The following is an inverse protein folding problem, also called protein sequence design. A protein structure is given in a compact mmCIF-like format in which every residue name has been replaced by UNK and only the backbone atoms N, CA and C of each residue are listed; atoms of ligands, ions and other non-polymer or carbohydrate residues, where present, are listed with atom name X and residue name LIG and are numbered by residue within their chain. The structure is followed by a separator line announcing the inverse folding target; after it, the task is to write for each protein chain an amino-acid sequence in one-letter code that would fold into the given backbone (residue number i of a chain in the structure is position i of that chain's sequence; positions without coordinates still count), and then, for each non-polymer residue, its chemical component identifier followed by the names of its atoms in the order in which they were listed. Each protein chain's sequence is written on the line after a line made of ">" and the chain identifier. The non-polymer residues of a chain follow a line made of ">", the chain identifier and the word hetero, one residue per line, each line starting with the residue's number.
data_IF_091858610201
#
_entry.id   IF_091858610201
#
_cell.length_a   1.000
_cell.length_b   1.000
_cell.length_c   1.000
_cell.angle_alpha   90.00
_cell.angle_beta   90.00
_cell.angle_gamma   90.00
#
_symmetry.space_group_name_H-M   'P 1'
#
loop_
_entity.id
_entity.type
_entity.pdbx_description
1 polymer ?
#
# COMPACT_ATOMS: atom_id res chain seq x y z
N UNK A 1 31.19 38.38 -33.16
CA UNK A 1 31.36 37.22 -32.96
C UNK A 1 29.88 36.83 -32.29
N UNK A 2 28.46 36.38 -32.96
CA UNK A 2 27.94 36.50 -32.19
C UNK A 2 27.90 34.92 -31.32
N UNK A 3 27.14 35.21 -30.06
CA UNK A 3 27.52 33.62 -29.19
C UNK A 3 25.85 33.04 -29.86
N UNK A 4 25.89 31.75 -29.95
CA UNK A 4 24.73 31.05 -30.41
C UNK A 4 24.04 30.40 -28.59
N UNK A 5 23.15 31.22 -28.58
CA UNK A 5 22.41 30.44 -27.22
C UNK A 5 21.66 29.07 -27.76
N UNK A 6 22.41 27.92 -27.25
CA UNK A 6 22.14 26.37 -27.80
C UNK A 6 20.73 26.59 -26.65
N UNK A 7 19.41 26.44 -26.81
CA UNK A 7 18.20 26.43 -26.16
C UNK A 7 18.17 24.75 -26.19
N UNK A 8 18.51 23.84 -25.11
CA UNK A 8 18.28 22.64 -24.84
C UNK A 8 16.78 22.45 -24.57
N UNK A 9 16.24 21.75 -25.84
CA UNK A 9 14.53 21.81 -25.47
C UNK A 9 14.73 20.35 -24.48
N UNK A 10 14.34 20.43 -23.28
CA UNK A 10 14.36 19.82 -22.30
C UNK A 10 12.81 19.22 -23.03
N UNK A 11 12.75 18.17 -23.66
CA UNK A 11 11.14 17.49 -24.05
C UNK A 11 10.87 17.04 -22.50
N UNK A 12 10.03 17.86 -21.47
CA UNK A 12 9.45 17.39 -20.83
C UNK A 12 8.11 16.24 -20.89
N UNK A 13 8.47 14.92 -20.87
CA UNK A 13 7.68 13.84 -20.94
C UNK A 13 6.35 14.08 -20.29
N UNK A 14 5.52 15.07 -20.91
CA UNK A 14 3.93 15.25 -19.90
C UNK A 14 3.59 13.83 -20.23
N UNK A 15 3.78 12.99 -18.67
CA UNK A 15 2.92 11.77 -18.72
C UNK A 15 1.33 12.61 -18.69
N UNK A 16 1.06 11.85 -20.12
CA UNK A 16 -1.12 11.85 -19.86
C UNK A 16 -1.07 11.60 -18.66
N UNK A 17 -1.68 11.24 -17.99
CA UNK A 17 -2.55 10.88 -16.95
C UNK A 17 -3.48 9.89 -17.66
N UNK A 18 -3.37 8.94 -17.39
CA UNK A 18 -4.60 8.01 -17.47
C UNK A 18 -5.99 8.51 -17.56
N UNK A 19 -7.18 7.89 -17.91
CA UNK A 19 -8.32 8.22 -17.55
C UNK A 19 -8.37 7.05 -15.75
N UNK A 20 -9.56 7.38 -15.32
CA UNK A 20 -10.12 7.35 -14.17
C UNK A 20 -11.26 6.40 -14.47
N UNK A 21 -11.30 5.14 -14.14
CA UNK A 21 -12.27 3.99 -14.08
C UNK A 21 -12.51 3.38 -12.64
N UNK A 22 -13.84 4.01 -12.13
CA UNK A 22 -14.12 3.81 -10.37
C UNK A 22 -14.81 1.91 -10.31
N UNK A 23 -13.86 1.42 -9.54
CA UNK A 23 -14.29 0.01 -8.87
C UNK A 23 -14.79 -0.13 -7.35
N UNK A 24 -15.01 -1.67 -7.52
CA UNK A 24 -15.48 -2.19 -6.59
C UNK A 24 -14.46 -3.64 -5.92
N UNK A 25 -13.45 -3.59 -5.55
CA UNK A 25 -12.81 -4.82 -5.59
C UNK A 25 -13.05 -5.86 -5.00
N UNK A 26 -13.87 -5.55 -3.99
CA UNK A 26 -14.20 -6.39 -2.44
C UNK A 26 -15.51 -7.09 -2.17
N UNK A 27 -16.49 -7.72 -2.39
CA UNK A 27 -17.47 -8.07 -2.41
C UNK A 27 -18.03 -9.85 -2.39
N UNK A 28 -19.13 -10.20 -1.33
CA UNK A 28 -19.72 -11.34 -1.08
C UNK A 28 -20.68 -11.72 -1.62
N UNK A 29 -21.44 -12.78 -2.44
CA UNK A 29 -22.49 -13.25 -2.38
C UNK A 29 -23.25 -14.42 -1.83
N UNK A 30 -24.16 -15.24 -2.22
CA UNK A 30 -24.75 -16.37 -1.43
C UNK A 30 -23.74 -17.66 -1.38
N UNK A 31 -22.94 -17.55 -2.76
CA UNK A 31 -21.92 -18.28 -2.38
C UNK A 31 -20.45 -18.67 -1.36
N UNK A 32 -20.60 -17.47 -0.19
CA UNK A 32 -20.27 -17.46 1.42
C UNK A 32 -21.56 -16.88 1.85
N UNK A 33 -21.47 -15.93 2.26
CA UNK A 33 -22.38 -15.26 3.65
C UNK A 33 -23.11 -13.81 3.24
N UNK A 34 -22.61 -13.45 2.10
CA UNK A 34 -23.49 -12.85 1.28
C UNK A 34 -25.00 -13.11 1.20
N UNK A 35 -25.55 -11.89 0.01
CA UNK A 35 -27.56 -12.33 -0.38
C UNK A 35 -26.90 -12.54 -2.09
N UNK A 36 -27.50 -13.37 -2.68
CA UNK A 36 -27.62 -13.14 -4.22
C UNK A 36 -26.66 -14.02 -5.12
N UNK A 37 -26.99 -14.11 -5.97
CA UNK A 37 -25.66 -15.11 -6.91
C UNK A 37 -24.82 -13.83 -7.79
N UNK A 38 -23.59 -14.32 -7.92
CA UNK A 38 -22.68 -13.89 -8.46
C UNK A 38 -23.22 -13.28 -10.05
N UNK A 39 -24.15 -13.69 -10.81
CA UNK A 39 -24.65 -13.35 -12.02
C UNK A 39 -25.60 -11.92 -11.55
N UNK A 40 -26.11 -11.81 -10.34
CA UNK A 40 -27.20 -10.57 -9.82
C UNK A 40 -26.22 -9.52 -9.24
N UNK A 41 -25.37 -9.71 -8.55
CA UNK A 41 -23.90 -8.95 -8.20
C UNK A 41 -23.29 -8.38 -9.86
N UNK A 42 -22.89 -8.67 -10.63
CA UNK A 42 -22.36 -8.14 -11.78
C UNK A 42 -23.35 -7.79 -12.56
N UNK A 43 -24.72 -8.12 -12.87
CA UNK A 43 -25.83 -7.54 -13.27
C UNK A 43 -26.15 -6.43 -12.87
N UNK A 44 -25.88 -6.51 -11.33
CA UNK A 44 -26.68 -5.04 -10.34
C UNK A 44 -25.29 -3.94 -10.61
N UNK A 45 -24.09 -4.10 -10.39
CA UNK A 45 -22.89 -3.30 -10.40
C UNK A 45 -23.02 -2.53 -12.38
N UNK A 46 -22.87 -3.47 -13.32
CA UNK A 46 -23.57 -2.90 -14.84
C UNK A 46 -24.35 -1.99 -14.62
N UNK A 47 -25.71 -2.90 -14.62
CA UNK A 47 -26.50 -2.00 -14.64
C UNK A 47 -26.51 -0.42 -13.91
N UNK A 48 -26.04 -0.48 -12.73
CA UNK A 48 -26.14 0.61 -11.65
C UNK A 48 -25.58 1.87 -12.40
N UNK A 49 -23.97 1.77 -13.43
CA UNK A 49 -23.29 2.65 -14.05
C UNK A 49 -22.80 3.26 -13.40
N UNK A 50 -22.36 3.00 -11.64
CA UNK A 50 -21.84 3.38 -10.77
C UNK A 50 -20.29 3.30 -10.31
N UNK A 51 -19.99 2.07 -10.92
CA UNK A 51 -18.93 1.47 -11.24
C UNK A 51 -18.33 1.18 -12.46
N UNK A 52 -17.27 1.04 -13.07
CA UNK A 52 -16.61 0.43 -14.10
C UNK A 52 -16.30 -0.70 -13.83
N UNK A 53 -15.93 -1.59 -12.68
CA UNK A 53 -14.99 -2.41 -12.49
C UNK A 53 -16.19 -2.92 -10.84
N UNK A 54 -16.36 -4.34 -10.99
CA UNK A 54 -16.44 -5.11 -10.06
C UNK A 54 -15.75 -6.44 -9.84
N UNK A 55 -15.74 -6.59 -8.47
CA UNK A 55 -14.91 -8.00 -8.16
C UNK A 55 -16.04 -9.22 -7.30
N UNK A 56 -16.27 -9.72 -7.39
CA UNK A 56 -16.63 -11.39 -6.72
C UNK A 56 -15.32 -12.23 -5.96
N UNK A 57 -15.61 -11.58 -4.66
CA UNK A 57 -14.77 -12.68 -3.68
C UNK A 57 -14.68 -13.28 -2.67
N UNK A 58 -15.84 -14.14 -2.90
CA UNK A 58 -16.96 -15.16 -1.70
C UNK A 58 -15.93 -15.43 -0.81
N UNK A 59 -15.96 -15.79 0.32
CA UNK A 59 -15.28 -16.52 1.29
C UNK A 59 -14.54 -17.79 0.84
N UNK A 60 -12.81 -18.51 0.98
CA UNK A 60 -11.99 -18.81 0.21
C UNK A 60 -12.93 -20.72 1.29
N UNK A 61 -13.22 -20.23 2.23
CA UNK A 61 -13.96 -21.69 3.57
C UNK A 61 -15.26 -22.49 2.34
N UNK A 62 -15.72 -21.34 2.54
CA UNK A 62 -17.34 -22.01 1.72
C UNK A 62 -16.65 -22.05 -0.08
N UNK A 63 -15.93 -22.34 -0.84
CA UNK A 63 -15.82 -22.38 -1.92
C UNK A 63 -15.68 -23.84 -2.10
N UNK A 64 -15.20 -24.47 -1.08
CA UNK A 64 -14.50 -26.27 -0.69
C UNK A 64 -16.57 -26.63 -0.53
N UNK A 65 -17.30 -26.52 -1.01
CA UNK A 65 -19.41 -27.07 -1.24
C UNK A 65 -19.38 -26.89 -1.97
N UNK A 66 -19.71 -27.40 -2.98
CA UNK A 66 -20.23 -27.25 -4.88
C UNK A 66 -21.77 -26.92 -4.38
N UNK A 67 -22.18 -26.59 -5.28
CA UNK A 67 -23.72 -25.80 -6.05
C UNK A 67 -24.77 -27.01 -5.99
N UNK A 68 -25.93 -27.19 -5.57
CA UNK A 68 -26.79 -27.92 -5.76
C UNK A 68 -26.95 -28.99 -7.20
N UNK A 69 -26.58 -28.18 -8.05
CA UNK A 69 -25.59 -28.70 -9.28
C UNK A 69 -24.70 -29.80 -10.28
N UNK A 70 -23.76 -29.63 -8.20
CA UNK A 70 -22.85 -29.98 -8.98
C UNK A 70 -21.24 -29.54 -9.05
N UNK A 71 -21.67 -27.91 -9.74
CA UNK A 71 -20.78 -27.22 -9.82
C UNK A 71 -19.67 -26.60 -9.19
N UNK A 72 -18.52 -26.19 -8.88
CA UNK A 72 -17.80 -25.41 -8.05
C UNK A 72 -17.96 -23.86 -8.37
N UNK A 73 -18.17 -23.65 -6.76
CA UNK A 73 -18.80 -22.08 -6.65
C UNK A 73 -17.22 -20.84 -7.51
N UNK A 74 -16.44 -21.19 -7.45
CA UNK A 74 -15.17 -20.07 -7.99
C UNK A 74 -15.49 -20.50 -9.28
N UNK A 75 -15.45 -21.67 -10.02
CA UNK A 75 -15.82 -22.06 -11.41
C UNK A 75 -16.86 -21.17 -12.18
N UNK A 76 -18.02 -21.01 -11.49
CA UNK A 76 -19.77 -20.49 -11.56
C UNK A 76 -18.84 -18.58 -11.89
N UNK A 77 -17.90 -18.14 -10.48
CA UNK A 77 -17.76 -16.78 -10.61
C UNK A 77 -16.63 -16.35 -11.71
N UNK A 78 -15.94 -17.25 -11.84
CA UNK A 78 -15.28 -16.97 -13.16
C UNK A 78 -16.34 -17.04 -14.39
N UNK A 79 -16.73 -18.12 -14.52
CA UNK A 79 -18.07 -18.09 -15.76
C UNK A 79 -18.68 -16.73 -16.04
N UNK A 80 -19.33 -16.44 -14.75
CA UNK A 80 -20.23 -15.14 -14.59
C UNK A 80 -19.23 -13.88 -14.96
N UNK A 81 -17.63 -13.36 -14.51
CA UNK A 81 -16.64 -12.28 -14.99
C UNK A 81 -16.81 -12.52 -16.13
N UNK A 82 -16.30 -13.68 -17.33
CA UNK A 82 -16.28 -13.76 -18.27
C UNK A 82 -17.14 -13.38 -18.88
N UNK A 83 -18.58 -13.94 -18.62
CA UNK A 83 -20.05 -13.53 -19.49
C UNK A 83 -20.27 -12.15 -19.13
N UNK A 84 -20.07 -11.40 -18.37
CA UNK A 84 -20.36 -9.72 -17.99
C UNK A 84 -19.17 -8.79 -18.29
N UNK A 85 -18.07 -9.68 -18.32
CA UNK A 85 -16.94 -8.55 -18.96
C UNK A 85 -17.21 -7.92 -20.31
N UNK A 86 -17.37 -6.85 -20.88
CA UNK A 86 -17.38 -5.94 -22.15
C UNK A 86 -15.88 -5.04 -21.76
N UNK A 87 -15.22 -5.26 -22.50
CA UNK A 87 -13.97 -4.54 -22.94
C UNK A 87 -14.38 -2.87 -23.41
N UNK A 88 -13.96 -2.16 -22.33
CA UNK A 88 -14.24 -0.77 -23.01
C UNK A 88 -15.76 -0.20 -22.29
N UNK A 89 -16.41 -1.10 -21.38
CA UNK A 89 -17.92 -0.79 -20.66
C UNK A 89 -17.80 -0.72 -19.70
N UNK A 90 -17.49 -2.34 -19.00
CA UNK A 90 -17.59 -2.89 -17.64
C UNK A 90 -16.60 -4.31 -17.39
N UNK A 91 -15.73 -3.92 -16.71
CA UNK A 91 -14.72 -5.38 -16.21
C UNK A 91 -14.94 -5.96 -15.24
N UNK A 92 -15.30 -7.25 -15.20
CA UNK A 92 -16.17 -8.10 -14.10
C UNK A 92 -14.62 -9.20 -13.41
N UNK A 93 -14.12 -8.87 -12.53
CA UNK A 93 -13.23 -9.57 -11.94
C UNK A 93 -13.42 -10.72 -10.89
N UNK A 94 -12.94 -12.12 -10.95
CA UNK A 94 -13.71 -13.30 -10.18
C UNK A 94 -12.33 -13.42 -9.45
N UNK A 95 -12.24 -13.73 -7.70
CA UNK A 95 -11.66 -14.13 -7.00
C UNK A 95 -12.55 -14.97 -5.56
N UNK A 96 -11.34 -14.76 -4.71
CA UNK A 96 -11.96 -15.15 -3.55
C UNK A 96 -11.31 -14.19 -2.02
N UNK A 97 -11.97 -14.42 -1.34
CA UNK A 97 -11.42 -13.87 -0.02
C UNK A 97 -10.90 -14.75 0.71
N UNK A 98 -9.26 -14.86 1.50
CA UNK A 98 -8.90 -15.85 1.83
C UNK A 98 -9.01 -15.22 3.72
N UNK A 99 -9.52 -15.57 4.51
CA UNK A 99 -10.48 -15.20 5.98
C UNK A 99 -10.08 -15.78 6.93
N UNK A 100 -8.55 -15.45 7.65
CA UNK A 100 -8.29 -16.16 8.76
C UNK A 100 -8.48 -15.33 9.97
N UNK A 101 -9.43 -15.29 10.95
CA UNK A 101 -10.17 -14.68 11.71
C UNK A 101 -8.73 -14.18 13.11
N UNK A 102 -8.77 -12.93 13.28
CA UNK A 102 -7.22 -12.45 14.30
C UNK A 102 -6.09 -12.60 13.31
N UNK A 103 -5.73 -13.11 12.50
CA UNK A 103 -4.78 -13.07 11.33
C UNK A 103 -4.51 -11.85 10.34
N UNK A 104 -6.00 -11.35 9.73
CA UNK A 104 -6.36 -10.79 8.58
C UNK A 104 -6.54 -11.44 7.53
N UNK A 105 -7.45 -10.90 6.37
CA UNK A 105 -8.29 -11.17 5.25
C UNK A 105 -7.46 -10.82 3.88
N UNK A 106 -7.39 -11.92 3.03
CA UNK A 106 -6.24 -11.76 1.67
C UNK A 106 -7.03 -11.61 0.65
N UNK A 107 -8.36 -10.73 -0.19
CA UNK A 107 -8.60 -11.33 -1.38
C UNK A 107 -7.62 -10.97 -2.59
N UNK A 108 -7.74 -12.67 -3.43
CA UNK A 108 -6.93 -12.80 -4.26
C UNK A 108 -7.65 -12.83 -5.50
N UNK A 109 -7.21 -11.93 -6.99
CA UNK A 109 -8.12 -11.98 -8.19
C UNK A 109 -7.15 -13.17 -9.13
N UNK A 110 -7.74 -13.55 -10.51
CA UNK A 110 -7.37 -13.96 -11.61
C UNK A 110 -7.05 -15.38 -11.37
N UNK A 111 -7.22 -16.37 -10.14
CA UNK A 111 -6.83 -17.66 -9.98
C UNK A 111 -8.10 -18.34 -10.14
N UNK A 112 -7.87 -19.88 -11.32
CA UNK A 112 -8.81 -21.02 -11.33
C UNK A 112 -8.81 -21.80 -9.95
N UNK A 113 -7.53 -21.50 -8.91
CA UNK A 113 -7.72 -22.45 -7.79
C UNK A 113 -7.73 -21.50 -6.51
N UNK A 114 -8.28 -22.17 -5.88
CA UNK A 114 -7.95 -21.21 -4.21
C UNK A 114 -7.33 -22.15 -3.23
N UNK A 115 -7.43 -21.52 -1.97
CA UNK A 115 -6.09 -22.64 -0.94
C UNK A 115 -7.60 -21.97 0.47
N UNK A 116 -7.39 -22.94 1.44
CA UNK A 116 -8.76 -23.06 2.12
C UNK A 116 -8.15 -22.77 3.58
N UNK A 117 -8.31 -21.19 4.45
CA UNK A 117 -7.82 -21.39 5.97
C UNK A 117 -8.40 -21.91 6.75
N UNK A 118 -9.20 -22.75 7.08
CA UNK A 118 -9.73 -24.19 7.76
C UNK A 118 -8.56 -25.30 7.65
N UNK A 119 -7.11 -25.36 6.55
CA UNK A 119 -6.47 -26.00 6.59
C UNK A 119 -5.08 -25.33 6.67
N UNK A 120 -5.12 -24.34 6.34
CA UNK A 120 -3.73 -23.20 6.26
C UNK A 120 -3.63 -21.88 7.31
N UNK A 121 -2.69 -21.71 7.35
CA UNK A 121 -2.83 -20.41 8.13
C UNK A 121 -1.99 -19.46 7.08
N UNK A 122 -1.62 -17.75 8.25
CA UNK A 122 -0.69 -16.77 7.09
C UNK A 122 0.31 -16.75 6.43
N UNK A 123 1.39 -18.08 7.36
CA UNK A 123 2.30 -18.14 6.21
C UNK A 123 2.17 -19.10 4.68
N UNK A 124 1.33 -19.72 4.71
CA UNK A 124 0.38 -20.94 3.71
C UNK A 124 -0.01 -19.91 2.72
N UNK A 125 -0.54 -19.23 3.09
CA UNK A 125 -1.69 -18.13 2.34
C UNK A 125 -0.13 -17.48 1.28
N UNK A 126 0.88 -17.09 2.28
CA UNK A 126 1.75 -16.34 1.47
C UNK A 126 2.68 -16.82 0.28
N UNK A 127 3.37 -18.44 0.90
CA UNK A 127 3.68 -18.71 0.62
C UNK A 127 3.06 -19.23 -1.19
N UNK A 128 1.66 -19.44 -0.83
CA UNK A 128 0.96 -20.29 -2.33
C UNK A 128 0.53 -18.71 -2.88
N UNK A 129 0.77 -17.63 -2.67
CA UNK A 129 0.20 -16.57 -3.60
C UNK A 129 1.70 -16.43 -4.24
N UNK A 130 2.53 -16.47 -3.63
CA UNK A 130 4.33 -16.36 -4.64
C UNK A 130 3.98 -17.66 -5.80
N UNK A 131 3.67 -18.74 -5.40
CA UNK A 131 3.53 -19.75 -5.70
C UNK A 131 3.29 -19.61 -7.47
N UNK A 132 1.67 -19.10 -7.42
CA UNK A 132 1.06 -18.27 -8.29
C UNK A 132 1.08 -17.28 -8.75
N UNK A 133 2.26 -16.44 -8.44
CA UNK A 133 2.39 -14.85 -9.09
C UNK A 133 1.12 -14.56 -9.09
N UNK A 134 0.34 -14.59 -7.85
CA UNK A 134 -1.01 -14.09 -7.77
C UNK A 134 -1.36 -12.63 -7.45
N UNK A 135 -2.41 -11.89 -7.94
CA UNK A 135 -2.41 -10.19 -7.67
C UNK A 135 -3.74 -10.28 -6.54
N UNK A 136 -3.19 -9.60 -5.20
CA UNK A 136 -3.59 -9.74 -3.75
C UNK A 136 -3.73 -8.71 -2.83
N UNK A 137 -4.68 -8.48 -2.28
CA UNK A 137 -4.92 -7.22 -1.28
C UNK A 137 -5.05 -7.86 0.09
N UNK A 138 -4.37 -6.83 0.54
CA UNK A 138 -4.70 -7.04 2.22
C UNK A 138 -6.12 -6.29 2.61
N UNK A 139 -7.23 -6.89 3.14
CA UNK A 139 -8.22 -6.56 3.50
C UNK A 139 -8.17 -5.88 5.14
N UNK A 140 -9.24 -5.07 4.92
CA UNK A 140 -10.03 -4.07 6.27
C UNK A 140 -8.85 -4.28 7.37
N UNK A 141 -7.26 -4.02 7.48
CA UNK A 141 -6.77 -4.67 8.36
C UNK A 141 -6.63 -3.75 9.58
N UNK A 142 -6.97 -4.24 11.12
CA UNK A 142 -7.37 -3.82 11.86
C UNK A 142 -7.43 -4.66 13.02
N UNK A 143 -7.67 -3.91 14.19
CA UNK A 143 -7.52 -4.33 15.50
C UNK A 143 -9.00 -5.68 15.89
N UNK A 144 -10.04 -5.84 14.80
CA UNK A 144 -11.06 -6.54 15.00
C UNK A 144 -10.69 -8.28 13.84
N UNK A 145 -9.97 -7.66 12.81
CA UNK A 145 -10.22 -8.88 11.72
C UNK A 145 -8.22 -9.49 12.24
N UNK A 146 -7.40 -8.58 11.93
CA UNK A 146 -5.87 -8.71 12.62
C UNK A 146 -5.57 -7.76 11.66
N UNK A 147 -3.78 -7.67 11.70
CA UNK A 147 -2.98 -6.94 10.59
C UNK A 147 -2.22 -7.67 10.32
N UNK A 148 -2.01 -8.80 9.70
CA UNK A 148 -0.86 -10.33 9.62
C UNK A 148 0.50 -9.90 10.52
N UNK A 149 0.22 -10.14 12.00
CA UNK A 149 1.51 -9.84 13.03
C UNK A 149 1.93 -8.50 12.70
N UNK A 150 1.14 -7.77 12.36
CA UNK A 150 2.12 -6.01 12.29
C UNK A 150 2.63 -5.78 10.93
N UNK A 151 1.96 -6.27 10.14
CA UNK A 151 2.32 -6.46 9.13
C UNK A 151 3.88 -7.23 8.65
N UNK A 152 4.18 -8.61 9.23
CA UNK A 152 5.60 -9.01 9.35
C UNK A 152 6.10 -9.07 8.20
N UNK A 153 7.09 -8.43 7.52
CA UNK A 153 7.31 -8.54 6.34
C UNK A 153 8.15 -9.84 5.51
N UNK A 154 8.20 -9.94 4.68
CA UNK A 154 8.49 -10.46 3.70
C UNK A 154 8.74 -10.61 2.00
N UNK A 155 10.06 -10.17 1.44
CA UNK A 155 10.28 -9.68 0.86
C UNK A 155 10.13 -10.07 -0.71
N UNK A 156 9.72 -11.35 -0.91
CA UNK A 156 9.50 -12.47 -1.62
C UNK A 156 8.08 -12.63 -2.06
N UNK A 157 6.93 -12.03 -0.91
CA UNK A 157 5.18 -11.88 -0.79
C UNK A 157 5.27 -10.43 -1.10
N UNK A 158 6.03 -9.36 -0.71
CA UNK A 158 5.67 -7.92 -1.22
C UNK A 158 5.13 -8.34 -2.54
N UNK A 159 6.12 -8.68 -3.29
CA UNK A 159 6.34 -8.77 -4.99
C UNK A 159 4.71 -8.96 -5.88
N UNK A 160 3.99 -9.40 -4.56
CA UNK A 160 2.43 -10.10 -5.09
C UNK A 160 1.23 -9.97 -4.17
N UNK A 161 1.86 -9.23 -3.11
CA UNK A 161 0.52 -8.08 -2.22
C UNK A 161 0.82 -7.30 -2.90
N UNK A 162 -0.33 -6.64 -3.47
CA UNK A 162 -0.09 -5.43 -4.41
C UNK A 162 -1.25 -3.94 -3.98
N UNK A 163 -1.92 -4.45 -3.28
CA UNK A 163 -3.09 -3.40 -2.93
C UNK A 163 -3.42 -3.59 -0.97
N UNK A 164 -3.96 -2.79 -0.93
CA UNK A 164 -4.67 -2.66 1.16
C UNK A 164 -5.30 -1.81 1.23
N UNK A 165 -6.69 -2.01 1.85
CA UNK A 165 -7.82 -1.38 2.09
C UNK A 165 -7.20 0.07 2.60
N UNK A 166 -7.32 0.89 2.69
CA UNK A 166 -7.47 2.25 3.00
C UNK A 166 -9.02 2.85 3.51
N UNK A 167 -9.98 2.07 3.28
CA UNK A 167 -11.54 2.12 3.62
C UNK A 167 -12.05 0.71 3.19
N UNK A 168 -13.12 0.90 4.11
CA UNK A 168 -14.03 -0.26 3.83
C UNK A 168 -14.91 -0.48 4.80
N UNK A 169 -15.94 -0.76 3.88
CA UNK A 169 -17.42 -1.67 4.88
C UNK A 169 -18.51 -0.92 3.90
N UNK A 170 -19.45 -1.85 4.13
CA UNK A 170 -21.38 -1.28 3.54
C UNK A 170 -22.24 -0.70 4.67
N UNK A 171 -21.40 -0.59 5.84
CA UNK A 171 -22.70 -0.31 7.04
C UNK A 171 -23.00 0.96 6.61
N UNK A 172 -24.28 1.14 7.49
CA UNK A 172 -25.55 2.08 8.12
C UNK A 172 -24.98 3.62 6.97
N UNK A 173 -24.58 2.92 5.62
CA UNK A 173 -25.29 4.02 4.36
C UNK A 173 -24.34 5.69 4.22
N UNK A 174 -22.98 5.68 4.82
CA UNK A 174 -22.34 6.40 5.07
C UNK A 174 -21.14 6.33 4.46
N UNK A 175 -20.43 7.48 3.51
CA UNK A 175 -19.29 7.62 2.61
C UNK A 175 -18.46 7.89 3.93
N UNK A 176 -17.98 7.05 4.83
CA UNK A 176 -16.97 6.98 5.89
C UNK A 176 -16.73 5.82 6.22
N UNK A 177 -16.10 5.29 5.12
CA UNK A 177 -15.02 4.00 5.31
C UNK A 177 -14.09 4.26 5.31
N UNK A 178 -13.03 5.08 4.88
CA UNK A 178 -12.04 5.66 5.01
C UNK A 178 -11.62 6.03 6.35
N UNK A 179 -11.12 5.36 7.39
CA UNK A 179 -11.00 5.82 8.49
C UNK A 179 -9.73 5.66 9.20
N UNK A 180 -9.40 6.41 10.61
CA UNK A 180 -8.23 6.91 10.68
C UNK A 180 -7.01 5.36 11.04
N UNK A 181 -8.36 4.06 11.67
CA UNK A 181 -7.19 2.78 11.83
C UNK A 181 -6.97 1.88 10.77
N UNK A 182 -8.03 2.18 9.39
CA UNK A 182 -7.29 1.54 8.55
C UNK A 182 -6.10 2.89 7.57
N UNK A 183 -6.10 3.90 7.74
CA UNK A 183 -4.87 5.13 7.13
C UNK A 183 -3.75 4.46 8.34
N UNK A 184 -3.97 4.48 9.44
CA UNK A 184 -2.82 4.30 10.53
C UNK A 184 -2.25 3.00 10.08
N UNK A 185 -2.88 1.81 9.70
CA UNK A 185 -2.80 0.35 8.84
C UNK A 185 -1.90 0.39 7.55
N UNK A 186 -2.50 1.08 6.71
CA UNK A 186 -1.65 1.87 5.85
C UNK A 186 -0.52 2.26 5.96
N UNK A 187 -0.31 3.78 6.37
CA UNK A 187 1.28 3.77 7.33
C UNK A 187 1.91 2.87 7.70
N UNK A 188 1.48 2.10 8.15
CA UNK A 188 2.27 0.63 9.32
C UNK A 188 3.16 0.10 8.48
N UNK A 189 1.64 -0.64 7.22
CA UNK A 189 2.32 -1.49 6.43
C UNK A 189 3.60 -1.12 5.08
N UNK A 190 3.49 0.54 4.78
CA UNK A 190 4.71 1.02 4.13
C UNK A 190 6.05 0.90 5.13
N UNK A 191 5.80 1.41 6.09
CA UNK A 191 7.04 1.49 6.98
C UNK A 191 7.59 0.57 7.41
N UNK A 192 6.61 -0.78 7.31
CA UNK A 192 7.24 -2.00 7.70
C UNK A 192 8.22 -2.61 6.35
N UNK A 193 7.85 -2.27 5.42
CA UNK A 193 8.69 -2.06 3.93
C UNK A 193 7.81 -2.95 2.89
N UNK A 194 6.69 -2.79 3.04
CA UNK A 194 5.05 -3.58 1.89
C UNK A 194 5.20 -2.21 1.14
N UNK A 195 4.67 -2.98 -0.45
CA UNK A 195 5.05 -1.89 -1.97
C UNK A 195 3.61 -2.20 -2.00
N UNK A 196 2.61 -1.53 -1.11
CA UNK A 196 1.45 -1.73 -1.22
C UNK A 196 0.60 -0.43 -1.56
N UNK A 197 -0.48 -0.32 -2.68
CA UNK A 197 -1.04 1.08 -3.43
C UNK A 197 -2.85 1.00 -2.24
N UNK A 198 -2.98 2.13 -2.23
CA UNK A 198 -4.37 2.33 -1.76
C UNK A 198 -5.38 2.17 -2.09
N UNK A 199 -6.68 1.19 -1.81
CA UNK A 199 -7.84 1.12 -2.08
C UNK A 199 -8.49 1.13 -1.20
N UNK A 200 -10.13 1.33 -1.62
CA UNK A 200 -11.31 1.39 -0.81
C UNK A 200 -12.26 0.82 -1.18
N UNK A 201 -13.41 -0.27 -0.53
CA UNK A 201 -14.01 -1.09 -1.27
C UNK A 201 -15.01 -1.20 -0.54
N UNK A 202 -16.21 -1.89 -0.56
CA UNK A 202 -17.55 -1.70 -0.02
C UNK A 202 -17.59 -3.20 0.92
N UNK A 203 -16.45 -4.23 0.85
CA UNK A 203 -16.72 -5.69 1.61
C UNK A 203 -18.78 -6.21 1.32
N UNK A 204 -19.63 -5.81 0.35
CA UNK A 204 -20.90 -5.73 0.37
C UNK A 204 -21.16 -7.37 0.37
N UNK A 205 -22.06 -7.31 1.42
CA UNK A 205 -23.14 -9.09 1.81
C UNK A 205 -24.64 -8.47 1.47
N UNK A 206 -25.07 -7.45 0.94
CA UNK A 206 -26.40 -7.45 0.78
C UNK A 206 -26.55 -7.25 -0.75
N UNK A 207 -27.99 -7.34 -1.50
CA UNK A 207 -27.82 -7.27 -2.66
C UNK A 207 -28.02 -5.40 -3.56
N UNK A 208 -26.93 -5.02 -3.33
CA UNK A 208 -26.80 -3.04 -3.63
C UNK A 208 -25.41 -3.22 -3.29
N UNK A 209 -24.46 -3.92 -3.96
CA UNK A 209 -23.09 -4.02 -4.49
C UNK A 209 -22.88 -2.83 -5.36
N UNK A 210 -21.81 -2.36 -5.35
CA UNK A 210 -20.94 -0.87 -5.90
C UNK A 210 -22.26 0.47 -5.10
N UNK A 211 -23.04 0.26 -5.01
CA UNK A 211 -24.53 1.19 -4.71
C UNK A 211 -24.77 1.79 -2.76
N UNK A 212 -24.11 0.85 -2.36
CA UNK A 212 -24.25 1.09 -0.73
C UNK A 212 -24.03 2.09 -0.34
N UNK A 213 -23.02 2.68 -1.02
CA UNK A 213 -22.21 4.31 -0.40
C UNK A 213 -21.22 4.15 -1.78
N UNK A 214 -19.99 5.68 -1.82
CA UNK A 214 -19.33 5.88 -2.58
C UNK A 214 -17.99 5.55 -2.84
N UNK A 215 -18.01 5.05 -1.60
CA UNK A 215 -16.34 4.66 -2.07
C UNK A 215 -15.59 3.43 -3.00
N UNK A 216 -14.72 3.84 -3.51
CA UNK A 216 -13.85 3.38 -4.94
C UNK A 216 -12.79 3.22 -4.34
N UNK A 217 -12.31 2.15 -5.28
CA UNK A 217 -11.10 1.81 -6.17
C UNK A 217 -10.85 2.73 -7.32
N UNK A 218 -10.22 3.81 -7.50
CA UNK A 218 -9.99 4.55 -8.66
C UNK A 218 -8.63 4.04 -9.15
N UNK A 219 -8.95 3.41 -11.11
CA UNK A 219 -7.69 2.84 -11.45
C UNK A 219 -6.98 4.17 -12.68
N UNK A 220 -5.85 4.00 -12.55
CA UNK A 220 -5.53 5.54 -13.53
C UNK A 220 -4.90 4.56 -14.89
N UNK A 221 -5.58 4.20 -15.52
CA UNK A 221 -5.41 2.99 -16.64
C UNK A 221 -5.51 4.03 -17.82
N UNK A 222 -5.09 4.24 -19.35
CA UNK A 222 -5.53 4.50 -20.72
C UNK A 222 -6.69 4.16 -21.25
N UNK A 223 -6.87 2.94 -21.25
CA UNK A 223 -8.12 2.07 -21.58
C UNK A 223 -8.61 1.01 -20.55
N UNK A 224 -10.09 0.78 -20.38
CA UNK A 224 -10.97 0.31 -19.29
C UNK A 224 -10.59 -1.33 -20.29
N UNK A 225 -9.58 -2.11 -19.95
CA UNK A 225 -9.83 -3.43 -20.53
C UNK A 225 -9.45 -4.41 -19.38
N UNK A 226 -9.15 -5.35 -19.18
CA UNK A 226 -9.52 -6.83 -18.22
C UNK A 226 -7.73 -6.50 -17.95
N UNK A 227 -6.78 -6.58 -18.98
CA UNK A 227 -5.09 -6.38 -18.76
C UNK A 227 -5.12 -5.42 -17.92
N UNK A 228 -5.13 -3.78 -18.64
CA UNK A 228 -4.78 -3.12 -17.88
C UNK A 228 -5.29 -2.97 -16.34
N UNK A 229 -6.80 -3.30 -15.76
CA UNK A 229 -7.49 -3.51 -14.58
C UNK A 229 -6.47 -4.22 -13.80
N UNK A 230 -6.22 -5.57 -14.41
CA UNK A 230 -5.42 -6.48 -13.61
C UNK A 230 -3.62 -5.49 -13.39
N UNK A 231 -2.94 -5.43 -14.62
CA UNK A 231 -1.86 -4.43 -14.64
C UNK A 231 -2.05 -3.63 -13.61
N UNK A 232 -2.85 -2.56 -13.34
CA UNK A 232 -3.12 -1.27 -12.36
C UNK A 232 -3.48 -1.86 -10.74
N UNK A 233 -3.78 -2.85 -10.65
CA UNK A 233 -3.56 -3.45 -9.47
C UNK A 233 -2.37 -3.87 -9.34
N UNK A 234 -1.27 -4.71 -9.92
CA UNK A 234 0.28 -4.91 -10.05
C UNK A 234 0.74 -4.34 -9.79
N UNK A 235 0.62 -2.67 -10.36
CA UNK A 235 1.64 -1.78 -10.31
C UNK A 235 1.19 -0.61 -9.75
N UNK A 236 0.04 -0.85 -9.16
CA UNK A 236 -0.29 0.31 -7.80
C UNK A 236 -0.91 1.61 -8.11
N UNK A 237 -1.46 1.15 -9.75
CA UNK A 237 -1.61 3.00 -10.41
C UNK A 237 -3.15 2.71 -10.41
N UNK A 238 -3.49 3.10 -8.82
CA UNK A 238 -4.66 3.15 -8.47
C UNK A 238 -5.08 3.98 -7.04
N UNK A 239 -5.83 4.90 -6.93
CA UNK A 239 -5.81 5.33 -5.92
C UNK A 239 -7.60 4.92 -4.84
N UNK A 240 -7.65 5.50 -3.44
CA UNK A 240 -8.83 4.86 -2.26
C UNK A 240 -9.01 6.46 -2.99
N UNK A 241 -10.93 6.37 -3.07
CA UNK A 241 -11.68 7.80 -2.62
C UNK A 241 -12.98 7.37 -2.03
N UNK A 242 -13.90 8.08 -1.35
CA UNK A 242 -15.18 8.17 -0.88
C UNK A 242 -16.22 9.29 -1.81
N UNK A 243 -15.57 9.35 -3.13
CA UNK A 243 -16.35 10.52 -4.34
C UNK A 243 -16.37 9.28 -5.03
N UNK A 244 -17.10 9.49 -6.15
CA UNK A 244 -17.45 9.08 -7.30
C UNK A 244 -16.90 9.37 -8.69
N UNK A 245 -16.37 10.75 -8.99
CA UNK A 245 -16.01 11.70 -9.92
C UNK A 245 -14.72 12.34 -9.58
N UNK A 246 -13.84 12.31 -8.59
CA UNK A 246 -12.70 12.96 -7.89
C UNK A 246 -11.91 12.44 -8.80
N UNK A 247 -11.21 12.96 -9.23
CA UNK A 247 -9.50 12.65 -9.79
C UNK A 247 -8.68 13.06 -9.14
N UNK A 248 -7.65 12.31 -8.23
CA UNK A 248 -6.45 12.42 -8.11
C UNK A 248 -5.10 12.16 -9.32
N UNK A 249 -4.53 13.11 -9.59
CA UNK A 249 -2.82 12.90 -9.95
C UNK A 249 -2.37 12.86 -9.04
N UNK A 250 -1.35 11.34 -9.10
CA UNK A 250 0.12 11.87 -8.21
C UNK A 250 1.35 11.24 -9.10
N UNK A 251 2.60 12.51 -9.29
CA UNK A 251 3.16 11.52 -10.22
C UNK A 251 5.00 12.88 -9.69
N UNK A 252 5.87 12.41 -10.38
CA UNK A 252 7.12 12.78 -10.38
C UNK A 252 7.98 12.55 -11.95
N UNK A 253 8.85 12.88 -11.98
CA UNK A 253 10.02 13.42 -13.35
C UNK A 253 9.90 11.56 -13.65
N UNK A 254 9.13 11.19 -14.47
CA UNK A 254 9.12 9.57 -15.18
C UNK A 254 8.61 8.63 -14.13
N UNK A 255 7.74 8.80 -13.36
CA UNK A 255 6.80 8.07 -12.53
C UNK A 255 5.82 8.42 -12.09
N UNK A 256 4.92 7.62 -11.44
CA UNK A 256 3.52 8.12 -11.50
C UNK A 256 2.97 7.39 -9.84
N UNK A 257 1.91 7.42 -9.36
CA UNK A 257 1.70 6.60 -7.94
C UNK A 257 1.20 5.37 -8.49
N UNK A 258 2.56 4.65 -7.36
CA UNK A 258 2.48 2.59 -7.70
C UNK A 258 3.51 2.45 -8.50
N UNK A 259 4.69 3.36 -8.90
CA UNK A 259 5.68 3.22 -9.37
C UNK A 259 6.85 2.98 -8.08
N UNK A 260 7.93 2.90 -8.37
CA UNK A 260 9.37 2.52 -7.69
C UNK A 260 10.49 3.41 -8.58
N UNK A 261 11.02 4.12 -7.91
CA UNK A 261 12.48 5.48 -8.70
C UNK A 261 13.73 4.51 -7.74
N UNK A 262 14.89 4.70 -8.59
CA UNK A 262 15.94 3.74 -7.50
C UNK A 262 17.05 5.22 -8.23
N UNK A 263 18.07 5.15 -6.68
CA UNK A 263 18.83 6.45 -6.50
C UNK A 263 18.46 7.78 -6.94
N UNK A 264 17.25 8.11 -7.03
CA UNK A 264 16.62 9.72 -7.19
C UNK A 264 16.91 10.08 -5.82
N UNK A 265 18.04 11.07 -5.65
CA UNK A 265 18.18 11.94 -4.19
C UNK A 265 17.35 12.94 -3.66
N UNK A 266 16.72 13.48 -5.08
CA UNK A 266 15.84 14.67 -4.70
C UNK A 266 14.89 14.77 -6.14
N UNK A 267 13.55 14.69 -5.93
CA UNK A 267 12.43 14.64 -7.06
C UNK A 267 11.47 16.08 -6.44
N UNK A 268 10.74 16.12 -8.19
CA UNK A 268 9.40 17.37 -7.88
C UNK A 268 8.73 16.54 -7.79
N UNK A 269 7.47 16.52 -6.43
CA UNK A 269 6.35 15.57 -6.62
C UNK A 269 5.58 16.61 -7.04
N UNK A 270 4.27 15.97 -7.94
CA UNK A 270 3.12 16.64 -8.49
C UNK A 270 1.67 16.12 -8.10
N UNK A 271 0.82 17.04 -7.41
CA UNK A 271 -0.47 17.09 -7.07
C UNK A 271 -1.36 17.47 -8.15
N UNK A 272 -2.06 16.76 -8.79
CA UNK A 272 -3.25 17.15 -9.34
C UNK A 272 -4.26 16.71 -8.84
N UNK A 273 -5.59 17.50 -9.07
CA UNK A 273 -6.79 17.13 -8.12
C UNK A 273 -8.13 18.36 -8.94
N UNK A 274 -8.95 17.30 -9.18
CA UNK A 274 -10.38 17.64 -9.96
C UNK A 274 -11.26 17.38 -9.48
N UNK A 275 -11.82 17.92 -8.82
CA UNK A 275 -13.92 17.44 -8.47
C UNK A 275 -14.50 18.74 -8.36
N UNK A 276 -15.29 19.05 -10.00
CA UNK A 276 -16.25 20.28 -10.42
C UNK A 276 -17.47 20.32 -9.38
N UNK A 277 -16.85 21.44 -7.84
CA UNK A 277 -18.18 21.79 -7.71
C UNK A 277 -17.92 21.01 -5.70
N UNK A 278 -17.21 20.34 -5.86
CA UNK A 278 -16.48 20.22 -4.49
C UNK A 278 -15.06 20.79 -4.03
N UNK A 279 -15.04 21.21 -3.55
CA UNK A 279 -13.71 22.00 -2.66
C UNK A 279 -12.94 21.16 -1.67
N UNK A 280 -11.83 21.00 -1.23
CA UNK A 280 -10.98 20.56 -0.58
C UNK A 280 -11.39 21.34 0.68
N UNK A 281 -11.25 20.39 1.64
CA UNK A 281 -10.91 21.27 2.94
C UNK A 281 -9.54 20.97 3.52
N UNK A 282 -8.63 19.96 3.03
CA UNK A 282 -7.38 19.83 3.40
C UNK A 282 -6.60 18.91 2.56
N UNK A 283 -5.40 18.78 1.86
CA UNK A 283 -4.71 18.21 1.40
C UNK A 283 -2.96 17.98 1.77
N UNK A 284 -2.72 16.80 2.08
CA UNK A 284 -1.19 16.58 2.07
C UNK A 284 -0.62 15.59 1.90
N UNK A 285 0.99 16.02 1.73
CA UNK A 285 1.64 14.51 1.27
C UNK A 285 2.38 13.99 2.25
N UNK A 286 2.36 12.68 2.73
CA UNK A 286 2.84 11.58 3.92
C UNK A 286 3.85 11.36 2.94
N UNK A 287 4.64 11.14 4.06
CA UNK A 287 5.90 10.17 3.97
C UNK A 287 7.03 9.70 5.00
N UNK A 288 7.74 8.79 4.93
CA UNK A 288 8.23 7.99 6.50
C UNK A 288 9.27 9.45 6.67
N UNK A 289 9.15 10.87 6.41
CA UNK A 289 10.43 11.91 6.91
C UNK A 289 9.04 12.91 7.41
N UNK A 290 8.21 12.45 7.51
CA UNK A 290 6.41 13.27 8.42
C UNK A 290 5.96 13.82 7.15
N UNK A 291 4.89 14.81 7.44
CA UNK A 291 4.06 15.30 6.84
C UNK A 291 4.12 16.83 6.04
N UNK A 292 4.17 17.24 4.80
CA UNK A 292 3.59 17.97 3.99
C UNK A 292 2.30 18.90 3.88
N UNK A 293 1.76 19.89 4.64
CA UNK A 293 0.61 20.67 4.38
C UNK A 293 0.80 21.30 2.81
N UNK A 294 -0.48 20.93 2.22
CA UNK A 294 -0.29 21.77 0.73
C UNK A 294 -0.87 22.95 0.95
N UNK A 295 -0.72 24.02 0.30
CA UNK A 295 -1.33 25.32 0.33
C UNK A 295 -2.63 25.43 -0.71
N UNK A 296 -3.49 24.59 -0.61
CA UNK A 296 -4.05 24.97 -1.84
C UNK A 296 -5.54 25.19 -1.68
N UNK A 297 -6.45 25.27 -2.74
CA UNK A 297 -7.95 25.70 -2.27
C UNK A 297 -9.08 25.66 -3.67
N UNK A 298 -10.03 25.23 -3.26
CA UNK A 298 -11.12 25.05 -4.75
C UNK A 298 -11.19 23.70 -4.87
N UNK A 299 -11.88 23.54 -5.90
CA UNK A 299 -11.97 22.38 -6.95
C UNK A 299 -11.13 21.59 -7.80
N UNK A 300 -10.59 22.16 -8.40
CA UNK A 300 -9.30 22.06 -9.72
C UNK A 300 -8.27 22.87 -9.15
N UNK A 301 -7.19 22.15 -8.68
CA UNK A 301 -5.86 22.49 -8.87
C UNK A 301 -4.61 21.77 -8.89
N UNK A 302 -3.60 22.16 -9.08
CA UNK A 302 -2.13 21.42 -9.65
C UNK A 302 -1.12 21.84 -8.17
N UNK A 303 -0.67 21.19 -7.73
CA UNK A 303 0.81 21.56 -7.04
C UNK A 303 2.09 20.66 -7.17
N UNK A 304 2.87 21.37 -7.09
CA UNK A 304 4.55 20.77 -7.08
C UNK A 304 5.41 21.11 -5.89
N UNK A 305 5.45 20.08 -5.69
CA UNK A 305 7.06 20.19 -4.09
C UNK A 305 8.00 19.28 -4.48
N UNK A 306 8.98 20.20 -4.22
CA UNK A 306 10.68 20.03 -4.08
C UNK A 306 10.87 19.04 -3.15
N UNK A 307 11.18 17.45 -2.78
CA UNK A 307 11.91 16.42 -2.34
C UNK A 307 13.25 16.40 -1.55
N UNK A 308 14.01 16.01 -1.07
CA UNK A 308 14.91 15.27 -0.83
C UNK A 308 14.93 13.67 -0.26
N UNK A 309 15.72 12.91 -0.90
CA UNK A 309 15.68 11.42 -0.20
C UNK A 309 16.72 10.90 -0.10
N UNK A 310 16.67 11.62 1.66
CA UNK A 310 18.01 11.43 2.11
C UNK A 310 18.58 9.67 2.45
N UNK A 311 17.09 8.73 2.54
CA UNK A 311 17.76 7.71 3.18
C UNK A 311 17.88 6.62 1.82
N UNK A 312 17.72 5.31 2.04
CA UNK A 312 17.66 4.29 1.25
C UNK A 312 16.76 3.91 0.82
N UNK A 313 15.91 3.63 1.64
CA UNK A 313 14.18 4.07 1.53
C UNK A 313 13.00 5.00 2.12
N UNK A 314 12.56 5.48 0.55
CA UNK A 314 11.55 6.52 1.11
C UNK A 314 10.11 6.19 0.20
N UNK A 315 9.19 6.70 0.41
CA UNK A 315 7.82 6.60 0.23
C UNK A 315 7.37 7.79 0.36
N UNK A 316 6.31 8.27 -0.55
CA UNK A 316 5.35 9.60 -0.49
C UNK A 316 4.18 9.01 -1.00
N UNK A 317 2.51 9.31 -0.55
CA UNK A 317 1.54 9.27 -1.05
C UNK A 317 1.10 10.95 -0.91
N UNK A 318 -0.60 11.00 -1.09
CA UNK A 318 -1.55 12.35 -1.11
C UNK A 318 -2.62 11.45 -0.10
N UNK A 319 -3.34 12.57 1.03
CA UNK A 319 -4.52 12.53 1.46
C UNK A 319 -5.31 13.94 0.94
N UNK A 320 -6.34 13.86 0.55
CA UNK A 320 -6.75 14.78 0.72
C UNK A 320 -8.20 14.55 1.22
N UNK A 321 -8.95 15.67 2.24
CA UNK A 321 -10.27 15.93 2.92
C UNK A 321 -10.73 16.53 1.75
N UNK A 322 -12.31 16.51 1.56
CA UNK A 322 -13.45 17.26 0.91
C UNK A 322 -13.94 18.27 1.90
N UNK A 323 -14.79 18.83 1.94
CA UNK A 323 -15.57 20.14 2.88
C UNK A 323 -16.58 19.34 3.05
N UNK A 324 -17.02 18.11 2.53
CA UNK A 324 -18.55 17.42 2.22
C UNK A 324 -18.02 16.33 3.41
N UNK A 325 -16.78 15.89 3.13
CA UNK A 325 -16.30 14.81 4.67
C UNK A 325 -15.95 13.46 3.24
N UNK A 326 -15.92 13.47 2.50
CA UNK A 326 -15.16 12.34 1.09
C UNK A 326 -13.35 12.48 1.67
N UNK A 327 -13.16 11.18 1.58
CA UNK A 327 -11.75 11.52 1.57
C UNK A 327 -10.99 10.53 0.21
N UNK A 328 -9.57 11.37 -0.13
CA UNK A 328 -9.09 10.34 -0.89
C UNK A 328 -7.55 9.98 -0.40
N UNK A 329 -7.07 8.62 -0.77
CA UNK A 329 -5.71 8.56 -0.85
C UNK A 329 -5.47 7.73 -1.74
N UNK A 330 -4.04 8.29 -2.22
CA UNK A 330 -3.08 7.76 -2.98
C UNK A 330 -2.26 6.68 -2.87
N UNK A 331 -2.08 5.70 -4.30
CA UNK A 331 -1.00 4.89 -3.58
C UNK A 331 0.24 5.64 -3.50
N UNK A 332 1.56 5.21 -3.15
CA UNK A 332 2.70 5.85 -2.64
C UNK A 332 3.82 6.08 -4.13
N UNK A 333 4.74 6.84 -4.42
CA UNK A 333 5.85 6.32 -5.43
C UNK A 333 6.91 6.60 -4.26
N UNK A 334 7.58 5.41 -4.57
CA UNK A 334 9.08 5.05 -3.92
C UNK A 334 10.00 5.21 -4.55
N UNK A 335 10.98 5.76 -3.67
CA UNK A 335 12.58 6.33 -4.18
C UNK A 335 13.52 5.33 -3.09
N UNK A 336 14.28 4.18 -3.82
CA UNK A 336 15.12 3.36 -3.16
C UNK A 336 16.16 3.29 -3.44
N UNK A 337 17.27 3.09 -2.91
CA UNK A 337 18.80 2.27 -3.03
C UNK A 337 18.50 1.31 -4.21
N UNK A 338 19.20 0.97 -5.55
CA UNK A 338 18.73 0.19 -6.52
C UNK A 338 19.82 -1.42 -5.85
N UNK A 339 20.75 -1.27 -4.55
CA UNK A 339 21.40 -2.36 -4.08
C UNK A 339 20.24 -3.43 -3.66
N UNK A 340 19.01 -2.86 -3.46
CA UNK A 340 17.90 -4.04 -3.18
C UNK A 340 18.30 -4.15 -1.26
N UNK A 341 18.80 -3.22 -0.66
CA UNK A 341 19.22 -3.99 0.91
C UNK A 341 18.99 -2.71 1.65
N UNK A 342 17.97 -3.05 2.51
CA UNK A 342 17.51 -1.97 3.13
C UNK A 342 17.42 -2.60 5.29
N UNK A 343 17.44 -1.50 5.48
CA UNK A 343 17.74 -1.24 7.25
C UNK A 343 15.99 -0.17 7.22
N UNK A 344 15.52 -1.28 7.81
CA UNK A 344 14.09 -0.40 8.78
C UNK A 344 13.72 -0.92 10.10
N UNK A 345 12.78 -0.10 10.64
CA UNK A 345 12.06 -0.22 11.78
C UNK A 345 13.41 -0.37 12.58
N UNK A 346 13.94 0.88 12.89
CA UNK A 346 14.81 1.18 13.85
C UNK A 346 14.53 1.78 15.17
N UNK A 347 14.91 0.89 16.35
CA UNK A 347 13.85 1.85 17.74
C UNK A 347 15.18 0.90 18.66
N UNK A 348 15.12 1.92 19.73
CA UNK A 348 15.18 1.46 20.93
C UNK A 348 14.63 0.87 21.72
N UNK A 349 14.49 -0.35 21.94
CA UNK A 349 13.99 -1.63 22.84
C UNK A 349 13.46 -1.14 24.33
N UNK A 350 14.52 -0.52 25.03
CA UNK A 350 14.27 0.21 25.98
C UNK A 350 13.22 1.76 25.48
N UNK A 351 12.39 2.05 25.95
CA UNK A 351 11.75 3.05 24.78
C UNK A 351 12.51 4.30 25.86
N UNK A 352 13.41 4.47 26.74
CA UNK A 352 13.85 5.69 27.21
C UNK A 352 15.09 4.95 27.85
N UNK A 353 16.78 4.68 27.13
CA UNK A 353 17.64 4.22 27.88
C UNK A 353 18.24 5.55 28.64
N UNK A 354 19.18 5.31 29.88
CA UNK A 354 19.91 6.06 30.24
C UNK A 354 21.36 6.33 29.82
N UNK A 355 21.31 7.94 29.86
CA UNK A 355 22.51 8.21 28.99
C UNK A 355 23.47 7.84 29.59
N UNK A 356 24.65 7.51 28.90
CA UNK A 356 25.76 7.13 28.84
C UNK A 356 26.15 5.69 29.26
N UNK A 357 24.93 4.84 29.55
CA UNK A 357 24.75 3.71 29.46
C UNK A 357 24.60 2.68 28.51
N UNK A 358 24.88 1.66 27.93
CA UNK A 358 24.80 1.00 27.05
C UNK A 358 22.94 0.55 26.90
N UNK A 359 23.05 0.58 25.83
CA UNK A 359 21.04 0.49 25.43
C UNK A 359 21.16 -0.89 23.74
N UNK A 360 19.75 -1.14 23.97
CA UNK A 360 19.96 -2.05 23.02
C UNK A 360 18.50 -1.48 22.01
N UNK A 361 19.28 -1.40 20.56
CA UNK A 361 18.69 -0.84 19.62
C UNK A 361 18.04 -1.98 18.41
N UNK A 362 16.87 -2.23 18.35
CA UNK A 362 16.61 -3.23 17.51
C UNK A 362 16.09 -2.68 15.92
N UNK A 363 16.07 -3.40 14.85
CA UNK A 363 16.42 -2.92 13.61
C UNK A 363 16.00 -4.25 12.40
N UNK A 364 15.52 -3.88 11.59
CA UNK A 364 14.97 -4.92 10.44
C UNK A 364 16.13 -5.00 9.73
N UNK A 365 16.98 -6.05 8.93
CA UNK A 365 17.71 -5.68 8.00
C UNK A 365 17.50 -7.06 6.69
N UNK A 366 16.96 -6.70 5.63
CA UNK A 366 16.32 -7.00 4.95
C UNK A 366 17.52 -7.36 3.45
N UNK A 367 17.51 -8.25 2.86
CA UNK A 367 18.11 -8.70 1.52
C UNK A 367 16.76 -8.81 0.32
N UNK A 368 16.75 -8.26 -0.03
CA UNK A 368 15.45 -8.23 -1.44
C UNK A 368 15.58 -9.05 -2.79
N UNK A 369 17.47 -8.85 -2.54
CA UNK A 369 17.49 -9.93 -4.29
C UNK A 369 17.49 -11.69 -4.02
N UNK A 370 17.16 -12.31 -5.46
CA UNK A 370 17.10 -13.52 -4.84
C UNK A 370 18.46 -14.12 -5.12
N UNK A 371 19.25 -13.80 -4.34
CA UNK A 371 21.02 -14.52 -3.85
C UNK A 371 21.24 -14.01 -2.73
N UNK A 372 22.24 -14.46 -2.18
CA UNK A 372 22.68 -14.76 -0.80
C UNK A 372 23.53 -13.57 -1.03
N UNK A 373 23.79 -12.73 0.44
CA UNK A 373 24.63 -11.22 0.31
C UNK A 373 25.36 -11.13 1.64
N UNK A 374 26.08 -10.49 1.22
CA UNK A 374 26.99 -10.04 3.15
C UNK A 374 26.66 -8.48 2.88
N UNK A 375 26.14 -7.98 3.93
CA UNK A 375 25.41 -6.59 3.92
C UNK A 375 26.44 -6.13 4.90
N UNK A 376 26.79 -5.16 4.51
CA UNK A 376 27.52 -3.98 5.75
C UNK A 376 26.50 -3.16 6.68
N UNK A 377 26.79 -3.10 8.21
CA UNK A 377 26.22 -2.33 8.29
C UNK A 377 26.98 -1.46 9.44
N UNK A 378 27.12 -0.07 9.61
CA UNK A 378 27.73 0.71 10.29
C UNK A 378 26.64 1.62 10.92
N UNK A 379 27.36 2.25 12.41
CA UNK A 379 26.47 3.01 13.07
C UNK A 379 26.90 4.57 13.44
N UNK A 380 26.66 5.23 13.48
CA UNK A 380 27.32 6.59 13.88
C UNK A 380 26.73 7.11 14.85
N UNK A 381 27.31 7.79 15.46
CA UNK A 381 26.99 8.79 17.31
C UNK A 381 27.87 10.03 16.30
N UNK A 382 26.91 10.31 15.77
CA UNK A 382 27.12 11.91 15.23
C UNK A 382 28.73 11.65 14.00
N UNK A 383 29.75 11.63 14.21
CA UNK A 383 30.79 11.82 13.02
C UNK A 383 31.80 10.36 13.37
N UNK A 384 31.56 10.00 14.91
CA UNK A 384 32.30 8.43 15.18
C UNK A 384 31.21 6.89 14.86
N UNK A 385 31.88 6.05 14.19
CA UNK A 385 31.78 5.10 14.23
C UNK A 385 31.61 4.44 15.31
N UNK A 386 30.81 3.99 16.02
CA UNK A 386 29.91 3.23 17.05
C UNK A 386 30.03 2.11 17.11
N UNK A 387 29.47 1.20 16.12
CA UNK A 387 29.20 -0.23 15.37
C UNK A 387 29.83 -0.65 14.03
N UNK A 388 30.64 -1.68 13.53
CA UNK A 388 30.26 -1.77 12.29
C UNK A 388 30.40 -3.50 12.36
N UNK A 389 29.29 -4.01 11.24
CA UNK A 389 29.56 -5.43 11.38
C UNK A 389 28.70 -6.32 10.03
N UNK A 390 29.13 -7.07 9.80
CA UNK A 390 28.89 -7.88 8.27
C UNK A 390 27.77 -8.77 8.79
N UNK A 391 26.68 -9.22 7.81
CA UNK A 391 25.68 -10.02 8.43
C UNK A 391 25.37 -10.84 7.26
N UNK A 392 25.32 -11.93 7.08
CA UNK A 392 25.08 -13.45 6.16
C UNK A 392 23.78 -13.26 5.86
N UNK A 393 23.36 -13.04 5.08
CA UNK A 393 21.33 -12.60 4.88
C UNK A 393 21.21 -13.51 3.80
N UNK A 394 20.36 -14.77 3.50
CA UNK A 394 19.45 -15.58 2.64
C UNK A 394 19.25 -14.64 2.06
N UNK A 395 18.71 -15.07 0.69
CA UNK A 395 17.78 -14.38 -0.70
C UNK A 395 16.49 -13.92 0.08
N UNK A 396 16.21 -13.13 -0.40
CA UNK A 396 14.46 -12.46 0.00
C UNK A 396 14.35 -12.37 1.37
N UNK A 397 15.27 -12.20 2.32
CA UNK A 397 14.52 -12.45 3.54
C UNK A 397 14.96 -10.97 4.59
N UNK A 398 13.62 -10.68 5.77
CA UNK A 398 13.74 -10.01 6.55
C UNK A 398 14.12 -10.46 7.96
N UNK A 399 15.65 -9.84 8.62
CA UNK A 399 15.50 -10.23 9.95
C UNK A 399 15.65 -9.28 10.94
N UNK A 400 14.78 -9.57 11.79
CA UNK A 400 15.20 -9.00 13.11
C UNK A 400 16.34 -9.10 14.19
N UNK A 401 17.51 -7.65 13.99
CA UNK A 401 18.13 -7.66 14.77
C UNK A 401 18.12 -6.93 15.77
N UNK A 402 19.09 -7.24 16.76
CA UNK A 402 19.02 -6.48 17.97
C UNK A 402 20.59 -6.09 18.66
N UNK A 403 21.15 -4.94 18.72
CA UNK A 403 22.89 -4.59 19.22
C UNK A 403 22.44 -3.83 19.70
N UNK A 404 23.86 -4.18 20.59
CA UNK A 404 23.77 -3.13 22.07
C UNK A 404 24.55 -1.90 21.47
N UNK A 405 24.02 -0.82 21.53
CA UNK A 405 24.97 0.42 21.46
C UNK A 405 25.36 1.69 22.93
N UNK A 406 26.33 2.16 22.82
CA UNK A 406 26.79 3.07 23.58
C UNK A 406 26.96 4.83 23.02
N UNK A 407 26.03 5.88 22.97
CA UNK A 407 26.04 6.85 22.48
C UNK A 407 25.46 8.04 23.72
N UNK A 408 26.34 9.22 22.97
CA UNK A 408 26.19 9.97 24.07
C UNK A 408 25.45 11.33 23.37
N UNK A 409 25.14 11.33 21.84
CA UNK A 409 24.26 12.00 21.01
C UNK A 409 22.75 11.15 21.11
N UNK A 410 21.57 12.50 20.54
CA UNK A 410 20.01 12.06 20.86
C UNK A 410 20.10 11.24 19.38
N UNK A 411 21.19 10.91 18.89
CA UNK A 411 20.35 10.06 17.40
C UNK A 411 22.11 9.39 16.90
N UNK A 412 21.36 7.87 16.68
CA UNK A 412 22.31 7.61 16.00
C UNK A 412 21.56 7.24 14.47
N UNK A 413 22.90 7.11 13.43
CA UNK A 413 22.98 7.18 11.96
C UNK A 413 23.17 6.25 11.78
N UNK A 414 22.12 4.74 10.87
CA UNK A 414 22.17 3.23 10.35
C UNK A 414 22.85 3.57 8.98
N UNK A 415 24.10 2.86 8.45
CA UNK A 415 24.38 3.04 7.25
C UNK A 415 24.24 1.35 6.58
N UNK A 416 23.62 0.93 5.50
CA UNK A 416 23.56 0.11 4.96
C UNK A 416 24.70 0.24 4.34
N UNK A 417 26.03 -0.53 3.51
CA UNK A 417 26.47 -1.12 2.63
C UNK A 417 27.00 0.92 2.16
N UNK A 418 27.43 1.54 3.16
CA UNK A 418 27.73 2.86 3.29
C UNK A 418 26.69 4.07 2.79
N UNK A 419 25.38 3.67 2.70
CA UNK A 419 24.15 4.18 1.96
C UNK A 419 24.02 4.73 3.80
N UNK A 420 23.07 6.06 4.16
CA UNK A 420 22.38 5.94 5.17
C UNK A 420 21.09 5.32 4.60
N UNK A 421 20.83 4.60 5.34
CA UNK A 421 19.45 3.53 5.95
C UNK A 421 18.75 4.40 6.41
N UNK A 422 18.70 4.81 7.55
CA UNK A 422 17.52 5.06 8.92
C UNK A 422 18.65 6.29 10.39
N UNK A 423 17.96 7.03 10.67
CA UNK A 423 18.43 7.68 11.76
C UNK A 423 17.64 7.18 12.97
N UNK A 424 17.95 6.79 13.46
CA UNK A 424 17.16 6.48 14.85
C UNK A 424 17.53 7.61 16.36
N UNK A 425 15.96 8.17 16.81
CA UNK A 425 16.45 9.09 17.43
C UNK A 425 16.20 8.37 18.84
N UNK A 426 16.98 8.68 19.93
CA UNK A 426 17.43 8.36 21.04
C UNK A 426 16.93 9.27 22.06
N UNK A 427 15.82 9.00 23.12
CA UNK A 427 15.03 9.70 24.07
C UNK A 427 15.67 9.22 25.37
N UNK A 428 16.60 10.25 25.47
CA UNK A 428 17.29 9.55 26.91
C UNK A 428 16.75 10.16 28.14
N UNK A 429 16.82 9.36 29.69
CA UNK A 429 16.33 9.43 30.50
C UNK A 429 17.80 10.26 31.82
N UNK A 430 17.76 11.31 32.00
CA UNK A 430 18.81 11.54 33.16
C UNK A 430 18.51 11.51 34.20
N UNK A 431 19.18 10.42 34.81
CA UNK A 431 18.92 10.69 36.78
C UNK A 431 19.87 11.01 37.09
N UNK A 432 19.25 12.33 37.88
CA UNK A 432 20.38 13.03 38.94
C UNK A 432 20.34 12.48 39.86
N UNK A 433 20.98 11.94 40.81
CA UNK A 433 21.43 11.89 42.18
C UNK A 433 21.50 12.66 42.85
N UNK A 434 20.75 13.49 43.47
CA UNK A 434 21.35 14.80 44.31
C UNK A 434 21.69 13.49 46.14
N UNK A 435 23.14 13.70 46.13
CA UNK A 435 23.51 13.28 46.71
C UNK A 435 23.70 14.33 48.16
N UNK A 436 22.35 14.30 49.02
CA UNK A 436 22.56 14.91 50.36
C UNK A 436 23.91 14.76 50.90
N UNK A 437 25.41 15.60 50.62
CA UNK A 437 26.31 15.50 51.33
C UNK A 437 26.00 16.21 52.99
#
# INVERSE_FOLDING_TARGET
>A
MKRFLIVVLLVASSLSFGQVFFGNIHAHTSYSDGLGTPEEAFEHARNSGVVDIQAITDHDHDLNYPLPDGSWKLDRIIEMAERFTVEGEFIAISGFEWTLTSRGHITIYDTSEWIDRSTTDLYDIYKWIVERQATAQFCHPGRKYGDFFDFEYFPEVDLYINTIEVGNGAGSNSNNVIKEEYFERYQRALSRGWHVGASANQDNHQKNWATVNDARTAFVIDELTTEKVYEALKTRNIYATEDRNAFMGFSTEGAKMGDTLYDVPRATLKVEYSDPGERVRRAAIYSNNGIIELDVSGDVWEVEIDVENPLSYNWYFVKIDQIDGNELVSSPIWFQSSTNKYLLNGRTIDPRPVKGLPFDVGFDLINSLREDQVISVEVKSGKTVVFSKQFEMTSMTCLEIVETFETEEDSLDFFVDHELALSVNVDFVSFTANLDT
#
